data_IF_350458891425
#
_entry.id   IF_350458891425
#
_cell.length_a   1.000
_cell.length_b   1.000
_cell.length_c   1.000
_cell.angle_alpha   90.00
_cell.angle_beta   90.00
_cell.angle_gamma   90.00
#
_symmetry.space_group_name_H-M   'P 1'
#
loop_
_entity.id
_entity.type
_entity.pdbx_description
1 polymer ?
#
# COMPACT_ATOMS: atom_id res chain seq x y z
N UNK A 1 25.23 -31.16 -6.69
CA UNK A 1 25.42 -29.38 -6.48
C UNK A 1 23.56 -28.71 -6.43
N UNK A 2 23.42 -28.24 -5.26
CA UNK A 2 22.13 -27.37 -4.97
C UNK A 2 21.29 -26.79 -5.94
N UNK A 3 20.36 -27.55 -6.39
CA UNK A 3 18.97 -26.62 -7.00
C UNK A 3 18.18 -26.94 -6.45
N UNK A 4 18.12 -25.72 -5.34
CA UNK A 4 16.83 -25.62 -4.16
C UNK A 4 16.20 -23.93 -5.11
N UNK A 5 15.05 -24.15 -5.88
CA UNK A 5 14.46 -23.32 -6.35
C UNK A 5 14.12 -22.50 -5.80
N UNK A 6 14.55 -20.74 -5.81
CA UNK A 6 14.32 -19.51 -5.41
C UNK A 6 13.08 -19.39 -4.29
N UNK A 7 11.35 -20.01 -4.59
CA UNK A 7 10.38 -20.07 -4.30
C UNK A 7 9.92 -21.54 -3.11
N UNK A 8 11.39 -22.07 -2.36
CA UNK A 8 10.86 -23.08 -1.28
C UNK A 8 10.01 -22.88 -0.69
N UNK A 9 8.45 -23.74 -0.76
CA UNK A 9 7.34 -23.89 0.18
C UNK A 9 7.45 -23.92 1.72
N UNK A 10 8.13 -22.83 2.26
CA UNK A 10 8.32 -22.92 3.67
C UNK A 10 6.68 -22.66 4.13
N UNK A 11 6.18 -24.08 5.11
CA UNK A 11 4.63 -23.85 5.60
C UNK A 11 5.01 -22.69 7.04
N UNK A 12 4.39 -21.69 7.37
CA UNK A 12 4.48 -21.38 8.85
C UNK A 12 3.85 -21.58 9.51
N UNK A 13 5.04 -22.51 10.81
CA UNK A 13 4.83 -22.82 12.03
C UNK A 13 4.58 -24.69 10.90
N UNK A 14 6.17 -25.63 11.23
CA UNK A 14 5.87 -27.14 10.98
C UNK A 14 4.46 -28.35 10.41
N UNK A 15 3.35 -27.61 11.57
CA UNK A 15 2.12 -28.11 11.58
C UNK A 15 1.06 -27.37 11.32
N UNK A 16 0.80 -26.34 10.51
CA UNK A 16 -0.55 -26.14 10.40
C UNK A 16 -0.90 -26.19 8.70
N UNK A 17 -2.05 -27.27 8.23
CA UNK A 17 -2.10 -27.63 6.70
C UNK A 17 -2.49 -26.05 6.08
N UNK A 18 -1.94 -26.27 4.50
CA UNK A 18 -2.04 -24.70 4.16
C UNK A 18 -3.11 -24.54 3.92
N UNK A 19 -3.43 -23.28 3.85
CA UNK A 19 -5.03 -22.87 3.63
C UNK A 19 -5.65 -22.88 2.18
N UNK A 20 -6.72 -23.38 2.40
CA UNK A 20 -7.37 -23.94 1.10
C UNK A 20 -7.46 -22.36 -0.14
N UNK A 21 -7.73 -22.57 -1.12
CA UNK A 21 -7.92 -21.88 -2.17
C UNK A 21 -8.72 -20.88 -2.09
N UNK A 22 -10.24 -21.34 -1.53
CA UNK A 22 -11.12 -20.21 -1.16
C UNK A 22 -10.71 -20.13 -0.17
N UNK A 23 -10.11 -19.87 1.18
CA UNK A 23 -9.74 -19.42 2.14
C UNK A 23 -8.93 -17.89 1.91
N UNK A 24 -8.01 -18.27 1.27
CA UNK A 24 -7.29 -17.12 0.52
C UNK A 24 -7.80 -16.24 -0.19
N UNK A 25 -8.98 -16.44 -1.12
CA UNK A 25 -9.90 -15.78 -2.15
C UNK A 25 -10.43 -14.58 -1.17
N UNK A 26 -11.46 -15.46 -0.57
CA UNK A 26 -12.37 -14.45 0.66
C UNK A 26 -11.36 -13.67 1.91
N UNK A 27 -10.24 -14.13 1.82
CA UNK A 27 -9.39 -13.30 2.74
C UNK A 27 -8.85 -11.91 1.86
N UNK A 28 -8.44 -12.42 0.68
CA UNK A 28 -7.87 -11.18 -0.10
C UNK A 28 -9.29 -10.34 -0.61
N UNK A 29 -10.31 -10.90 -0.75
CA UNK A 29 -11.82 -9.75 -1.27
C UNK A 29 -12.05 -9.09 0.16
N UNK A 30 -11.93 -9.30 1.14
CA UNK A 30 -12.21 -9.08 2.00
C UNK A 30 -11.31 -7.60 2.98
N UNK A 31 -10.54 -8.11 2.06
CA UNK A 31 -9.05 -7.12 2.32
C UNK A 31 -9.01 -5.84 1.20
N UNK A 32 -9.87 -6.21 0.11
CA UNK A 32 -10.04 -5.54 -1.26
C UNK A 32 -10.90 -4.54 -1.32
N UNK A 33 -12.07 -5.08 -0.35
CA UNK A 33 -13.29 -4.30 0.00
C UNK A 33 -13.16 -3.76 1.10
N UNK A 34 -12.55 -3.42 1.96
CA UNK A 34 -12.19 -2.95 3.14
C UNK A 34 -10.78 -1.73 3.73
N UNK A 35 -10.36 -2.28 2.23
CA UNK A 35 -8.85 -1.33 2.45
C UNK A 35 -8.91 -0.41 1.53
N UNK A 36 -8.37 1.02 1.80
CA UNK A 36 -8.48 2.18 1.21
C UNK A 36 -6.68 2.76 1.19
N UNK A 37 -6.37 2.53 0.05
CA UNK A 37 -4.81 3.58 -0.10
C UNK A 37 -3.59 2.66 0.50
N UNK A 38 -2.92 3.17 1.23
CA UNK A 38 -1.23 3.04 1.60
C UNK A 38 -1.30 2.06 2.65
N UNK A 39 -2.85 1.92 2.81
CA UNK A 39 -2.76 0.97 4.48
C UNK A 39 -2.84 -0.91 3.74
N UNK A 40 -3.40 -0.91 2.65
CA UNK A 40 -3.02 -2.40 2.09
C UNK A 40 -2.20 -3.29 2.57
N UNK A 41 -1.15 -2.68 2.56
CA UNK A 41 -0.25 -3.71 2.90
C UNK A 41 -0.12 -3.94 4.69
N UNK A 42 -0.45 -3.08 5.52
CA UNK A 42 -0.38 -3.33 6.85
C UNK A 42 -1.68 -3.72 7.60
N UNK A 43 -2.33 -3.78 6.06
CA UNK A 43 -3.75 -4.99 6.25
C UNK A 43 -3.36 -5.85 6.27
N UNK A 44 -2.86 -6.31 5.35
CA UNK A 44 -2.00 -7.57 4.62
C UNK A 44 -1.12 -8.30 5.96
N UNK A 45 -0.27 -7.16 6.46
CA UNK A 45 0.82 -7.77 7.55
C UNK A 45 -0.07 -8.35 8.62
N UNK A 46 -1.07 -7.58 9.46
CA UNK A 46 -1.88 -7.86 10.25
C UNK A 46 -2.87 -9.06 9.94
N UNK A 47 -3.72 -9.16 8.86
CA UNK A 47 -4.41 -10.73 8.70
C UNK A 47 -3.39 -11.90 8.40
N UNK A 48 -2.14 -12.00 7.43
CA UNK A 48 -1.47 -13.07 7.12
C UNK A 48 -0.88 -13.05 8.27
N UNK A 49 0.30 -12.62 8.96
CA UNK A 49 0.89 -12.99 10.02
C UNK A 49 0.38 -13.00 11.27
N UNK A 50 -0.23 -11.67 11.93
CA UNK A 50 -0.61 -11.60 13.15
C UNK A 50 -1.96 -12.56 13.70
N UNK A 51 -3.01 -12.10 12.93
CA UNK A 51 -4.49 -12.80 12.72
C UNK A 51 -4.57 -14.49 12.78
N UNK A 52 -4.28 -14.44 11.41
CA UNK A 52 -4.29 -15.72 10.89
C UNK A 52 -3.22 -16.53 10.90
N UNK A 53 -2.00 -16.15 11.12
CA UNK A 53 -0.45 -16.96 11.44
C UNK A 53 -0.14 -17.28 10.09
N UNK A 54 -0.69 -17.31 8.63
CA UNK A 54 -0.48 -18.02 7.43
C UNK A 54 1.15 -17.60 6.93
N UNK A 55 1.85 -16.48 7.46
CA UNK A 55 3.12 -16.25 6.89
C UNK A 55 3.57 -15.28 8.17
N UNK A 56 5.23 -15.81 8.10
CA UNK A 56 6.31 -15.28 8.87
C UNK A 56 6.30 -14.04 8.97
N UNK A 57 6.69 -12.90 9.69
CA UNK A 57 7.19 -11.60 9.34
C UNK A 57 8.00 -12.00 8.57
N UNK A 58 9.17 -12.03 8.80
CA UNK A 58 10.36 -12.15 7.60
C UNK A 58 9.89 -12.39 6.59
N UNK A 59 9.09 -13.42 5.97
CA UNK A 59 8.72 -13.84 4.94
C UNK A 59 7.75 -12.90 4.03
N UNK A 60 7.22 -12.10 4.67
CA UNK A 60 6.28 -11.51 4.10
C UNK A 60 6.79 -10.07 4.22
N UNK A 61 8.02 -9.26 5.05
CA UNK A 61 8.67 -8.21 4.50
C UNK A 61 9.40 -8.36 3.01
N UNK A 62 10.21 -9.70 3.50
CA UNK A 62 11.01 -10.16 2.04
C UNK A 62 10.16 -10.45 0.92
N UNK A 63 8.55 -10.64 0.69
CA UNK A 63 8.16 -10.72 0.02
C UNK A 63 7.48 -9.01 -0.24
N UNK A 64 6.88 -8.31 0.28
CA UNK A 64 7.10 -7.14 -0.05
C UNK A 64 7.99 -6.16 -0.72
N UNK A 65 9.39 -6.48 0.14
CA UNK A 65 10.52 -5.92 -0.18
C UNK A 65 10.72 -6.52 -1.85
N UNK A 66 10.52 -7.51 -2.49
CA UNK A 66 10.32 -8.36 -4.08
C UNK A 66 8.86 -7.92 -4.60
N UNK A 67 7.77 -7.10 -4.01
CA UNK A 67 6.38 -6.55 -5.35
C UNK A 67 7.24 -5.09 -4.99
N UNK A 68 7.71 -4.92 -4.46
CA UNK A 68 8.03 -3.50 -4.75
C UNK A 68 9.18 -2.84 -5.55
N UNK A 69 9.72 -3.74 -5.35
CA UNK A 69 10.92 -4.02 -6.75
C UNK A 69 10.32 -4.32 -8.44
N UNK A 70 9.03 -5.06 -8.21
CA UNK A 70 8.80 -5.16 -9.45
C UNK A 70 7.91 -3.87 -10.23
N UNK A 71 7.56 -3.71 -11.18
CA UNK A 71 6.57 -2.71 -12.14
C UNK A 71 5.37 -3.31 -11.78
N UNK A 72 4.45 -2.12 -11.53
CA UNK A 72 3.29 -2.06 -11.78
C UNK A 72 2.57 -1.31 -10.11
N UNK A 73 1.15 -2.19 -9.60
CA UNK A 73 1.29 -2.53 -8.47
C UNK A 73 1.28 -3.02 -7.51
N UNK A 74 2.25 -2.65 -6.58
CA UNK A 74 2.83 -3.68 -5.70
C UNK A 74 1.53 -4.79 -4.58
N UNK A 75 0.67 -3.86 -4.24
CA UNK A 75 -0.57 -4.68 -3.63
C UNK A 75 -0.81 -5.51 -4.35
N UNK A 76 -0.76 -5.49 -5.77
CA UNK A 76 -1.10 -6.81 -6.95
C UNK A 76 -0.22 -8.12 -6.83
N UNK A 77 0.97 -7.37 -6.78
CA UNK A 77 2.38 -8.20 -6.59
C UNK A 77 2.27 -9.22 -5.53
N UNK A 78 2.19 -8.32 -4.27
CA UNK A 78 2.21 -8.57 -3.47
C UNK A 78 1.00 -10.12 -2.64
N UNK A 79 0.10 -9.53 -3.69
CA UNK A 79 -1.35 -10.76 -3.05
C UNK A 79 -0.92 -11.95 -3.98
N UNK A 80 -0.37 -12.11 -5.47
CA UNK A 80 -0.23 -12.91 -5.87
C UNK A 80 1.37 -13.60 -4.84
N UNK A 81 2.40 -13.08 -5.09
CA UNK A 81 3.36 -14.24 -4.26
C UNK A 81 3.25 -14.14 -2.66
N UNK A 82 2.12 -13.84 -1.90
CA UNK A 82 1.51 -14.47 -1.03
C UNK A 82 1.09 -15.29 -1.19
N UNK A 83 -0.36 -15.45 -2.37
CA UNK A 83 -0.77 -16.71 -3.24
C UNK A 83 -0.52 -17.95 -3.11
N UNK A 84 1.30 -17.54 -4.25
CA UNK A 84 1.44 -18.63 -4.69
C UNK A 84 2.51 -19.11 -3.25
N UNK A 85 3.12 -18.39 -2.22
CA UNK A 85 3.65 -18.97 -1.27
C UNK A 85 2.73 -20.30 -0.18
N UNK A 86 1.18 -19.55 -0.21
CA UNK A 86 0.57 -20.20 0.58
C UNK A 86 -0.25 -21.51 0.06
N UNK A 87 -0.59 -21.33 -1.60
CA UNK A 87 -1.20 -22.80 -2.34
C UNK A 87 -0.38 -22.98 -3.18
N UNK A 88 0.29 -22.48 -3.92
CA UNK A 88 1.13 -22.65 -5.17
C UNK A 88 0.29 -21.20 -6.37
N UNK A 89 0.44 -21.52 -7.42
CA UNK A 89 0.03 -21.19 -8.66
C UNK A 89 -1.49 -21.09 -8.79
N UNK A 90 -2.63 -22.10 -8.15
CA UNK A 90 -4.07 -21.72 -7.82
C UNK A 90 -4.26 -20.57 -6.72
N UNK A 91 -3.02 -20.51 -5.61
CA UNK A 91 -3.57 -19.22 -4.63
C UNK A 91 -2.89 -18.10 -5.26
N UNK A 92 -2.08 -17.81 -6.11
CA UNK A 92 -1.40 -16.94 -6.96
C UNK A 92 -2.39 -15.92 -7.64
N UNK A 93 -3.13 -17.59 -8.74
CA UNK A 93 -4.28 -16.69 -9.23
C UNK A 93 -5.65 -16.27 -7.96
N UNK A 94 -5.98 -16.86 -7.12
CA UNK A 94 -6.95 -16.50 -6.30
C UNK A 94 -6.81 -15.50 -5.55
N UNK A 95 -5.76 -15.17 -5.10
CA UNK A 95 -5.02 -13.97 -4.42
C UNK A 95 -5.09 -12.80 -5.35
N UNK A 96 -4.90 -12.68 -6.65
CA UNK A 96 -4.87 -11.70 -7.97
C UNK A 96 -6.75 -11.63 -7.92
N UNK A 97 -7.47 -12.65 -7.82
CA UNK A 97 -8.61 -12.50 -8.42
C UNK A 97 -9.37 -12.02 -6.94
N UNK A 98 -8.77 -12.13 -5.79
CA UNK A 98 -9.83 -12.04 -4.57
C UNK A 98 -9.49 -10.56 -4.31
N UNK A 99 -8.32 -10.22 -4.78
CA UNK A 99 -8.56 -8.54 -4.25
C UNK A 99 -8.80 -7.56 -5.08
N UNK A 100 -8.69 -8.19 -6.61
CA UNK A 100 -9.98 -7.71 -7.96
C UNK A 100 -11.10 -7.41 -8.13
N UNK A 101 -11.18 -8.64 -8.43
CA UNK A 101 -12.88 -9.04 -8.82
C UNK A 101 -13.75 -8.47 -7.79
N UNK A 102 -13.99 -8.66 -6.78
CA UNK A 102 -14.57 -8.47 -5.62
C UNK A 102 -14.88 -6.59 -5.64
N UNK A 103 -13.73 -5.72 -5.33
CA UNK A 103 -14.01 -4.45 -5.36
C UNK A 103 -14.55 -4.16 -7.16
N UNK A 104 -14.37 -4.55 -8.18
CA UNK A 104 -14.42 -4.18 -9.43
C UNK A 104 -15.66 -4.59 -9.72
N UNK A 105 -16.53 -5.71 -9.55
CA UNK A 105 -17.40 -5.74 -9.74
C UNK A 105 -18.73 -4.93 -9.13
N UNK A 106 -18.63 -4.53 -7.46
CA UNK A 106 -18.93 -3.73 -6.69
C UNK A 106 -19.26 -2.22 -7.21
N UNK A 107 -17.83 -1.72 -7.89
CA UNK A 107 -17.73 -0.78 -9.10
C UNK A 107 -18.76 -0.62 -10.12
N UNK A 108 -18.99 -1.79 -10.73
CA UNK A 108 -19.97 -2.09 -11.86
C UNK A 108 -21.29 -1.67 -11.53
N UNK A 109 -21.38 -2.59 -10.56
CA UNK A 109 -22.79 -2.75 -9.80
C UNK A 109 -23.16 -1.47 -9.35
N UNK A 110 -22.42 -0.54 -9.02
CA UNK A 110 -22.89 0.65 -8.47
C UNK A 110 -22.87 1.73 -9.89
N UNK A 111 -21.87 1.64 -10.65
CA UNK A 111 -21.97 2.27 -12.02
C UNK A 111 -23.53 1.74 -12.60
N UNK A 112 -23.83 0.97 -12.88
CA UNK A 112 -25.34 0.27 -13.34
C UNK A 112 -26.25 0.89 -12.89
N UNK A 113 -26.75 0.37 -10.79
CA UNK A 113 -27.67 1.02 -10.08
C UNK A 113 -27.52 2.69 -10.40
N UNK A 114 -26.46 3.44 -10.04
CA UNK A 114 -26.61 5.25 -10.76
C UNK A 114 -26.92 5.10 -11.48
N UNK A 115 -26.53 4.68 -12.60
CA UNK A 115 -27.27 4.97 -14.08
C UNK A 115 -28.58 5.30 -14.25
N UNK A 116 -29.54 4.49 -13.61
CA UNK A 116 -31.00 4.61 -13.66
C UNK A 116 -31.58 5.66 -12.05
N UNK A 117 -30.35 5.82 -11.82
CA UNK A 117 -30.98 7.18 -10.23
C UNK A 117 -30.53 8.16 -10.69
N UNK A 118 -29.71 8.92 -11.81
CA UNK A 118 -29.58 9.86 -12.33
C UNK A 118 -30.95 10.69 -12.98
N UNK A 119 -31.57 10.12 -12.96
CA UNK A 119 -33.29 10.54 -13.72
C UNK A 119 -33.42 12.07 -12.47
N UNK A 120 -33.29 11.55 -11.15
CA UNK A 120 -33.54 12.51 -9.86
C UNK A 120 -32.46 13.39 -9.77
N UNK A 121 -32.81 14.46 -9.35
CA UNK A 121 -31.48 15.90 -9.03
C UNK A 121 -31.08 15.50 -7.80
N UNK A 122 -31.93 15.00 -6.55
CA UNK A 122 -31.53 14.62 -5.53
C UNK A 122 -30.41 13.64 -5.75
N UNK A 123 -29.99 12.60 -6.32
CA UNK A 123 -28.70 11.81 -6.21
C UNK A 123 -27.74 12.72 -6.95
N UNK A 124 -27.62 14.02 -7.87
CA UNK A 124 -26.43 14.88 -7.69
C UNK A 124 -26.01 14.98 -6.90
N UNK A 125 -26.89 15.52 -5.71
CA UNK A 125 -26.60 16.85 -4.71
C UNK A 125 -26.15 15.29 -3.18
N UNK A 126 -26.96 14.29 -3.69
CA UNK A 126 -26.09 13.29 -2.62
C UNK A 126 -24.68 13.01 -3.25
N UNK A 127 -24.40 12.47 -4.56
CA UNK A 127 -23.02 12.19 -5.15
C UNK A 127 -22.06 13.75 -4.37
N UNK A 128 -22.43 14.73 -4.76
CA UNK A 128 -21.65 15.99 -4.52
C UNK A 128 -21.50 16.24 -2.91
N UNK A 129 -22.34 16.00 -1.75
CA UNK A 129 -22.13 15.58 -0.57
C UNK A 129 -21.05 14.17 -0.50
N UNK A 130 -20.84 13.17 -1.39
CA UNK A 130 -20.28 12.00 -1.11
C UNK A 130 -19.12 12.23 -1.40
N UNK A 131 -19.06 13.09 -2.54
CA UNK A 131 -17.57 13.27 -3.01
C UNK A 131 -16.70 14.12 -1.89
N UNK A 132 -17.53 15.41 -1.22
CA UNK A 132 -17.16 16.11 -0.47
C UNK A 132 -16.39 15.73 0.93
N UNK A 133 -17.64 14.45 1.23
CA UNK A 133 -16.92 13.82 2.31
C UNK A 133 -15.69 12.60 2.06
N UNK A 134 -15.32 12.47 0.72
CA UNK A 134 -14.11 11.58 0.60
C UNK A 134 -13.03 12.90 0.33
N UNK A 135 -12.89 13.92 0.21
CA UNK A 135 -12.27 15.20 -0.15
C UNK A 135 -12.22 15.26 1.40
N UNK A 136 -12.52 15.04 2.14
CA UNK A 136 -12.74 15.36 3.83
C UNK A 136 -12.12 14.37 4.59
N UNK A 137 -12.12 13.12 4.50
CA UNK A 137 -11.36 11.90 4.87
C UNK A 137 -9.79 11.94 4.38
N UNK A 138 -10.13 12.24 3.12
CA UNK A 138 -8.48 12.21 2.51
C UNK A 138 -7.86 13.84 2.98
N UNK A 139 -7.82 14.65 3.15
CA UNK A 139 -7.66 15.88 4.11
C UNK A 139 -7.57 15.26 5.74
N UNK A 140 -8.52 14.43 6.42
CA UNK A 140 -8.04 14.22 7.65
C UNK A 140 -6.61 13.14 7.68
N UNK A 141 -6.79 11.94 6.59
CA UNK A 141 -5.78 11.21 6.33
C UNK A 141 -4.26 11.89 6.81
N UNK A 142 -4.43 12.92 5.77
CA UNK A 142 -3.10 14.01 5.35
C UNK A 142 -2.82 14.44 6.62
N UNK A 143 -3.68 14.98 7.35
CA UNK A 143 -3.00 16.04 8.57
C UNK A 143 -2.62 14.67 9.44
N UNK A 144 -3.07 13.46 10.15
CA UNK A 144 -2.41 12.91 10.55
C UNK A 144 -1.68 12.09 10.30
N UNK A 145 -1.31 12.26 9.09
CA UNK A 145 0.06 11.94 8.49
C UNK A 145 1.31 12.90 8.94
N UNK A 146 0.77 13.85 8.79
CA UNK A 146 1.73 15.10 9.24
C UNK A 146 2.24 15.15 10.19
N UNK A 147 0.80 15.34 11.69
CA UNK A 147 1.09 14.77 12.83
C UNK A 147 2.10 14.07 13.55
N UNK A 148 1.94 12.84 12.70
CA UNK A 148 3.27 11.84 13.25
C UNK A 148 4.66 12.21 12.41
N UNK A 149 4.85 12.97 12.03
CA UNK A 149 5.96 13.15 11.26
C UNK A 149 6.53 13.80 12.80
N UNK A 150 8.19 13.95 12.92
CA UNK A 150 9.26 14.51 14.00
C UNK A 150 8.99 16.66 13.36
N UNK A 151 8.65 17.05 14.42
CA UNK A 151 8.42 18.56 13.99
C UNK A 151 10.25 19.11 14.01
N UNK A 152 10.62 19.21 12.63
CA UNK A 152 11.77 19.41 12.28
C UNK A 152 10.93 20.49 11.12
N UNK A 153 12.11 21.83 11.33
CA UNK A 153 11.80 22.60 9.81
C UNK A 153 12.00 22.26 8.67
N UNK A 154 13.00 21.14 8.50
CA UNK A 154 13.17 20.56 7.40
C UNK A 154 12.21 19.62 5.89
N UNK A 155 11.55 18.92 7.29
CA UNK A 155 10.42 17.69 6.26
C UNK A 155 9.19 18.67 5.96
N UNK A 156 9.24 19.76 6.15
CA UNK A 156 8.06 20.46 6.17
C UNK A 156 7.96 21.62 5.18
N UNK A 157 9.23 22.36 4.73
CA UNK A 157 9.75 23.02 4.21
C UNK A 157 10.09 22.20 2.65
N UNK A 158 10.87 20.49 2.71
CA UNK A 158 10.61 19.93 1.40
C UNK A 158 9.10 19.63 0.64
N UNK A 159 8.39 19.33 1.86
CA UNK A 159 7.16 19.11 1.94
C UNK A 159 6.13 20.29 0.85
N UNK A 160 6.40 21.75 1.34
CA UNK A 160 5.88 22.75 0.98
C UNK A 160 6.92 23.39 -0.76
N UNK A 161 8.19 22.84 -0.55
CA UNK A 161 8.38 23.34 -2.39
C UNK A 161 7.77 22.31 -3.28
N UNK A 162 7.71 21.40 -3.08
CA UNK A 162 7.27 19.84 -3.76
C UNK A 162 6.00 20.11 -4.12
N UNK A 163 4.98 20.72 -2.79
CA UNK A 163 3.84 20.97 -3.02
C UNK A 163 3.63 22.24 -4.31
N UNK A 164 4.01 23.13 -3.83
CA UNK A 164 4.33 24.67 -4.69
C UNK A 164 4.87 23.90 -6.44
N UNK A 165 6.12 23.16 -6.49
CA UNK A 165 6.85 22.83 -7.55
C UNK A 165 5.33 22.22 -8.93
N UNK A 166 5.01 21.18 -7.59
CA UNK A 166 3.76 20.21 -8.30
C UNK A 166 2.63 21.11 -8.63
N UNK A 167 1.76 21.66 -7.67
CA UNK A 167 0.68 22.26 -7.83
C UNK A 167 0.42 23.86 -8.55
N UNK A 168 1.83 24.41 -8.45
CA UNK A 168 1.63 25.90 -8.82
C UNK A 168 2.19 25.66 -10.41
N UNK A 169 3.65 25.34 -10.36
CA UNK A 169 4.26 25.21 -11.40
C UNK A 169 3.99 24.05 -12.56
N UNK A 170 3.31 23.06 -12.40
CA UNK A 170 2.67 21.96 -13.33
C UNK A 170 3.97 21.06 -13.83
N UNK A 171 4.84 21.42 -12.58
CA UNK A 171 6.25 20.44 -13.58
C UNK A 171 6.37 19.05 -13.52
N UNK A 172 6.71 18.03 -14.66
CA UNK A 172 6.50 17.02 -14.80
C UNK A 172 7.26 16.18 -13.51
N UNK A 173 5.94 15.30 -12.65
CA UNK A 173 5.74 14.26 -11.10
C UNK A 173 7.47 14.29 -11.06
N UNK A 174 8.29 13.58 -12.22
CA UNK A 174 9.67 12.86 -11.97
C UNK A 174 10.28 13.54 -12.11
N UNK A 175 10.33 14.82 -12.70
CA UNK A 175 11.71 15.51 -12.34
C UNK A 175 11.38 16.17 -10.68
N UNK A 176 10.17 16.72 -10.36
CA UNK A 176 10.21 17.30 -8.93
C UNK A 176 10.58 16.04 -7.84
N UNK A 177 10.00 14.93 -7.86
CA UNK A 177 10.69 13.46 -7.24
C UNK A 177 11.85 13.60 -6.85
N UNK A 178 12.75 13.55 -8.44
CA UNK A 178 14.38 13.11 -8.28
C UNK A 178 14.87 14.17 -7.70
N UNK A 179 14.78 15.54 -8.22
CA UNK A 179 15.17 16.43 -7.59
C UNK A 179 14.66 16.88 -6.27
N UNK A 180 13.76 16.68 -5.83
CA UNK A 180 13.68 17.07 -4.45
C UNK A 180 13.79 16.04 -3.47
N UNK A 181 13.63 14.61 -3.76
CA UNK A 181 13.66 13.66 -3.32
C UNK A 181 15.44 13.94 -3.19
N UNK A 182 16.03 13.57 -4.12
CA UNK A 182 17.18 14.03 -4.14
C UNK A 182 18.01 15.01 -2.81
N UNK A 183 17.82 15.92 -2.85
CA UNK A 183 17.71 16.76 -2.10
C UNK A 183 17.82 16.68 -0.83
N UNK A 184 16.42 16.32 -0.45
CA UNK A 184 16.07 16.23 0.93
C UNK A 184 17.05 15.08 1.41
N UNK A 185 17.21 13.93 0.38
CA UNK A 185 18.01 12.65 0.89
C UNK A 185 19.54 13.46 1.08
N UNK A 186 19.96 14.02 0.47
CA UNK A 186 21.61 14.49 0.57
C UNK A 186 21.21 15.72 1.99
N UNK A 187 20.44 16.34 2.62
CA UNK A 187 20.33 17.19 3.61
C UNK A 187 20.76 16.55 4.65
N UNK A 188 19.70 15.17 4.76
CA UNK A 188 19.54 14.12 5.79
C UNK A 188 20.80 13.85 6.03
N UNK A 189 21.75 13.10 5.09
CA UNK A 189 22.61 12.05 4.69
C UNK A 189 23.92 13.23 5.55
N UNK A 190 23.90 14.69 5.08
CA UNK A 190 24.78 15.20 6.11
C UNK A 190 24.88 16.16 7.07
N UNK A 191 23.51 16.00 7.72
CA UNK A 191 23.28 16.16 8.81
C UNK A 191 23.42 14.96 9.99
N UNK A 192 23.07 13.24 9.04
CA UNK A 192 23.68 12.26 10.26
C UNK A 192 25.21 12.25 10.36
N UNK A 193 25.84 12.67 9.15
CA UNK A 193 27.40 12.57 9.57
C UNK A 193 27.91 13.84 10.55
N UNK A 194 26.75 15.09 10.45
CA UNK A 194 27.65 15.98 11.53
C UNK A 194 27.29 15.54 13.20
N UNK A 195 26.27 14.88 13.22
CA UNK A 195 25.92 14.19 14.72
C UNK A 195 27.11 13.05 15.12
N UNK A 196 27.92 12.52 14.34
CA UNK A 196 28.74 11.61 15.45
C UNK A 196 30.46 12.04 15.08
N UNK A 197 30.52 13.42 15.38
CA UNK A 197 32.05 13.70 14.97
C UNK A 197 31.68 14.46 16.43
N UNK A 198 30.93 14.66 16.95
CA UNK A 198 30.78 15.77 18.38
C UNK A 198 30.67 14.68 20.02
N UNK A 199 31.49 13.71 19.80
CA UNK A 199 31.08 12.36 21.06
C UNK A 199 32.19 12.11 21.87
N UNK A 200 33.55 12.46 20.97
CA UNK A 200 34.59 12.14 21.12
C UNK A 200 35.31 12.33 21.80
N UNK A 201 35.26 13.71 22.39
CA UNK A 201 35.90 15.14 23.05
C UNK A 201 35.36 15.73 24.80
N UNK A 202 35.00 14.69 25.39
CA UNK A 202 34.27 14.64 26.31
C UNK A 202 35.08 13.38 27.31
#
# INVERSE_FOLDING_TARGET
>A
MSSASPIERVPPNGDAPPPGVLALFIAFAQIGLTSFGGGLSGRMLRDFVHERRWLDEEAFLNGLALSQALPGVNVKNLAIWIGYRLAGWRGAVAGFTGIIAPPAVLIVLFGVAFSTLTRFTLTHVALAGAAAAAIGLSVSMAITAVRRLPRRALPFATMALTFVSVAVLHWPLVRTVLIGGALSVALEYRRAGASTDGSDDR
#
